data_IF_006557796841
#
_entry.id   IF_006557796841
#
_cell.length_a   1.000
_cell.length_b   1.000
_cell.length_c   1.000
_cell.angle_alpha   90.00
_cell.angle_beta   90.00
_cell.angle_gamma   90.00
#
_symmetry.space_group_name_H-M   'P 1'
#
loop_
_entity.id
_entity.type
_entity.pdbx_description
1 polymer ?
#
# COMPACT_ATOMS: atom_id res chain seq x y z
N UNK A 1 -29.98 7.56 -10.97
CA UNK A 1 -29.61 6.03 -11.75
C UNK A 1 -27.98 6.45 -12.03
N UNK A 2 -26.80 7.57 -11.69
CA UNK A 2 -25.79 8.09 -11.96
C UNK A 2 -25.11 7.38 -10.65
N UNK A 3 -25.41 7.64 -9.07
CA UNK A 3 -24.87 7.68 -7.94
C UNK A 3 -23.76 6.94 -7.80
N UNK A 4 -24.25 5.77 -7.69
CA UNK A 4 -24.06 4.62 -7.17
C UNK A 4 -22.33 4.14 -8.30
N UNK A 5 -22.19 4.59 -9.42
CA UNK A 5 -21.32 3.76 -10.48
C UNK A 5 -20.08 5.27 -9.90
N UNK A 6 -20.38 6.57 -9.78
CA UNK A 6 -19.70 7.77 -9.29
C UNK A 6 -18.64 7.28 -8.49
N UNK A 7 -19.31 6.91 -7.44
CA UNK A 7 -19.14 6.82 -5.76
C UNK A 7 -17.83 5.71 -5.81
N UNK A 8 -18.94 4.58 -6.37
CA UNK A 8 -17.64 3.52 -6.49
C UNK A 8 -16.37 3.98 -7.31
N UNK A 9 -16.29 4.61 -8.41
CA UNK A 9 -15.29 4.77 -9.62
C UNK A 9 -14.20 5.64 -9.28
N UNK A 10 -14.95 6.30 -8.25
CA UNK A 10 -13.85 7.46 -7.21
C UNK A 10 -12.73 6.48 -6.06
N UNK A 11 -13.91 5.73 -5.04
CA UNK A 11 -13.36 4.82 -4.29
C UNK A 11 -12.28 4.17 -4.81
N UNK A 12 -11.65 3.27 -6.28
CA UNK A 12 -11.38 2.39 -7.31
C UNK A 12 -10.24 2.95 -7.26
N UNK A 13 -10.19 4.87 -7.42
CA UNK A 13 -9.21 5.42 -8.31
C UNK A 13 -8.48 5.71 -6.70
N UNK A 14 -9.01 6.29 -5.43
CA UNK A 14 -8.41 6.52 -4.31
C UNK A 14 -7.55 5.58 -3.94
N UNK A 15 -8.17 4.26 -3.90
CA UNK A 15 -7.22 2.60 -3.62
C UNK A 15 -6.07 2.47 -4.70
N UNK A 16 -6.44 2.61 -6.18
CA UNK A 16 -5.21 3.18 -6.90
C UNK A 16 -4.15 4.35 -6.47
N UNK A 17 -4.39 5.20 -6.04
CA UNK A 17 -3.66 6.40 -5.35
C UNK A 17 -2.85 6.09 -4.30
N UNK A 18 -3.51 5.42 -3.71
CA UNK A 18 -3.06 4.99 -2.34
C UNK A 18 -2.11 3.96 -2.35
N UNK A 19 -2.56 2.47 -3.04
CA UNK A 19 -1.10 1.73 -3.32
C UNK A 19 -0.13 2.78 -4.42
N UNK A 20 -0.12 3.00 -5.11
CA UNK A 20 0.90 4.02 -5.23
C UNK A 20 1.92 4.81 -4.61
N UNK A 21 1.18 5.08 -3.65
CA UNK A 21 1.92 5.95 -2.35
C UNK A 21 3.16 4.83 -1.44
N UNK A 22 1.92 3.69 -0.88
CA UNK A 22 3.00 2.46 -0.27
C UNK A 22 3.54 1.59 -0.99
N UNK A 23 3.70 2.06 -2.44
CA UNK A 23 4.75 1.25 -3.37
C UNK A 23 6.08 1.98 -3.26
N UNK A 24 5.53 3.34 -3.45
CA UNK A 24 6.83 4.69 -3.33
C UNK A 24 7.57 4.21 -2.14
N UNK A 25 6.78 4.49 -1.24
CA UNK A 25 7.61 4.03 0.16
C UNK A 25 8.10 2.51 0.37
N UNK A 26 7.43 1.81 0.28
CA UNK A 26 8.37 0.59 0.45
C UNK A 26 9.84 0.54 -0.79
N UNK A 27 9.31 1.29 -1.40
CA UNK A 27 11.15 1.17 -2.34
C UNK A 27 11.78 2.12 -1.76
N UNK A 28 11.54 3.42 -1.17
CA UNK A 28 11.90 4.18 -0.06
C UNK A 28 12.58 3.72 0.83
N UNK A 29 11.82 2.72 2.04
CA UNK A 29 12.02 1.68 2.93
C UNK A 29 13.33 0.61 2.75
N UNK A 30 12.96 0.24 1.60
CA UNK A 30 13.65 -1.02 1.15
C UNK A 30 15.30 -0.62 0.98
N UNK A 31 15.06 0.29 0.98
CA UNK A 31 16.61 1.35 0.12
C UNK A 31 17.59 1.63 1.25
N UNK A 32 16.44 2.43 2.39
CA UNK A 32 17.29 2.87 3.43
C UNK A 32 17.42 1.56 4.28
N UNK A 33 16.69 0.59 4.74
CA UNK A 33 17.39 -0.30 5.78
C UNK A 33 18.69 -1.20 4.65
N UNK A 34 18.67 -1.15 3.23
CA UNK A 34 19.84 -1.87 3.07
C UNK A 34 21.00 -1.23 3.36
N UNK A 35 21.13 0.66 3.33
CA UNK A 35 21.99 1.54 3.71
C UNK A 35 22.41 1.74 5.16
N UNK A 36 20.87 1.52 5.79
CA UNK A 36 21.34 1.29 7.31
C UNK A 36 22.31 0.56 8.24
N UNK A 37 22.14 -1.08 7.26
CA UNK A 37 23.22 -1.96 7.55
C UNK A 37 24.30 -1.80 7.14
N UNK A 38 24.39 -1.28 5.85
CA UNK A 38 25.91 -0.92 5.21
C UNK A 38 26.51 -0.21 6.35
N UNK A 39 25.77 1.14 6.60
CA UNK A 39 27.07 1.69 7.41
C UNK A 39 26.49 1.06 9.03
N UNK A 40 26.92 -0.19 9.39
CA UNK A 40 26.59 -0.54 10.38
C UNK A 40 25.59 -0.13 11.74
N UNK A 41 24.45 0.51 11.43
CA UNK A 41 22.99 0.92 11.92
C UNK A 41 21.92 0.06 12.37
N UNK A 42 22.35 -0.66 13.03
CA UNK A 42 21.71 -2.02 13.15
C UNK A 42 20.14 -1.30 13.78
N UNK A 43 20.06 -0.50 14.79
CA UNK A 43 19.43 0.34 15.29
C UNK A 43 18.23 0.85 14.40
N UNK A 44 18.81 1.60 13.50
CA UNK A 44 18.24 2.50 12.32
C UNK A 44 17.58 1.60 11.24
N UNK A 45 18.11 0.08 11.24
CA UNK A 45 18.01 -0.82 10.38
C UNK A 45 16.82 -1.66 10.85
N UNK A 46 16.61 -1.88 12.08
CA UNK A 46 15.49 -2.50 12.77
C UNK A 46 14.12 -1.87 12.81
N UNK A 47 13.81 -0.40 12.78
CA UNK A 47 12.53 0.47 13.30
C UNK A 47 12.48 1.02 11.48
N UNK A 48 13.54 0.44 10.56
CA UNK A 48 13.04 1.00 9.36
C UNK A 48 12.30 -0.39 8.57
N UNK A 49 12.97 -1.30 9.11
CA UNK A 49 12.01 -2.71 8.50
C UNK A 49 10.87 -3.12 9.21
N UNK A 50 10.83 -2.45 10.58
CA UNK A 50 9.14 -2.39 11.13
C UNK A 50 8.17 -1.28 10.12
N UNK A 51 8.76 -0.36 9.67
CA UNK A 51 8.18 0.99 8.68
C UNK A 51 7.93 -0.23 7.78
N UNK A 52 8.59 -1.11 7.29
CA UNK A 52 8.48 -1.30 5.99
C UNK A 52 7.66 -2.60 6.06
N UNK A 53 7.75 -3.27 7.01
CA UNK A 53 6.59 -3.88 7.36
C UNK A 53 5.05 -3.95 7.39
N UNK A 54 5.01 -2.62 8.32
CA UNK A 54 3.67 -1.81 8.36
C UNK A 54 3.17 -1.29 6.66
N UNK A 55 4.18 -0.59 5.74
CA UNK A 55 3.76 -0.23 4.25
C UNK A 55 3.61 -1.60 3.60
N UNK A 56 3.78 -2.66 3.65
CA UNK A 56 3.49 -3.69 3.05
C UNK A 56 2.20 -4.01 3.11
N UNK A 57 2.02 -4.53 4.77
CA UNK A 57 0.22 -4.68 5.34
C UNK A 57 -0.25 -3.49 4.69
N UNK A 58 0.08 -2.38 4.59
CA UNK A 58 -0.72 -1.36 3.87
C UNK A 58 -1.60 -1.74 2.57
N UNK A 59 -0.68 -2.05 1.68
CA UNK A 59 -0.66 -2.66 0.62
C UNK A 59 -1.57 -3.54 0.50
N UNK A 60 -1.37 -4.48 1.09
CA UNK A 60 -1.88 -6.01 1.11
C UNK A 60 -3.08 -5.63 1.55
N UNK A 61 -3.91 -5.08 2.53
CA UNK A 61 -4.62 -4.57 2.96
C UNK A 61 -6.06 -3.91 1.56
N UNK A 62 -5.17 -2.83 1.12
CA UNK A 62 -5.39 -2.02 -0.30
C UNK A 62 -5.87 -3.22 -1.05
N UNK A 63 -5.16 -3.65 -1.93
CA UNK A 63 -5.30 -5.03 -2.43
C UNK A 63 -6.94 -6.25 -2.10
N UNK A 64 -6.80 -6.26 -1.09
CA UNK A 64 -7.81 -6.98 -0.65
C UNK A 64 -9.08 -6.46 -0.69
N UNK A 65 -8.68 -4.70 -0.36
CA UNK A 65 -10.59 -4.09 -0.37
C UNK A 65 -10.41 -3.95 -1.95
N UNK A 66 -9.52 -3.38 -3.08
CA UNK A 66 -9.62 -3.57 -3.89
C UNK A 66 -10.58 -5.13 -4.86
N UNK A 67 -10.15 -5.90 -4.48
CA UNK A 67 -10.36 -7.20 -4.47
C UNK A 67 -11.86 -7.57 -4.35
N UNK A 68 -12.47 -7.12 -2.85
CA UNK A 68 -13.38 -7.13 -2.43
C UNK A 68 -14.63 -6.62 -3.25
N UNK A 69 -14.38 -5.30 -3.52
CA UNK A 69 -15.43 -4.28 -4.63
C UNK A 69 -15.64 -5.16 -5.58
N UNK A 70 -14.47 -5.74 -6.32
CA UNK A 70 -14.16 -6.42 -7.88
C UNK A 70 -15.50 -6.79 -7.79
N UNK A 71 -15.42 -7.92 -6.56
CA UNK A 71 -16.41 -9.70 -6.70
C UNK A 71 -18.01 -9.00 -6.11
N UNK A 72 -17.99 -7.56 -5.39
CA UNK A 72 -19.52 -6.98 -5.64
C UNK A 72 -19.84 -6.83 -6.47
N UNK A 73 -19.21 -6.54 -7.74
CA UNK A 73 -19.22 -5.78 -8.87
C UNK A 73 -19.65 -7.09 -9.81
N UNK A 74 -19.03 -8.22 -9.45
CA UNK A 74 -19.30 -9.48 -10.45
C UNK A 74 -20.69 -10.24 -10.24
N UNK A 75 -21.20 -10.00 -9.19
CA UNK A 75 -22.25 -10.87 -8.12
C UNK A 75 -23.55 -9.83 -8.54
N UNK A 76 -23.91 -8.39 -9.50
CA UNK A 76 -25.00 -7.92 -9.58
C UNK A 76 -24.54 -8.14 -11.02
#
# INVERSE_FOLDING_TARGET
>A
SGDIDDDMVMDVALIAAAQAVEHYEITCYGTLVAWARELGRADCAELLEETLAEERAADHNLTNLAERRINLKSAA
#
